data_IF_767802360547
#
_entry.id   IF_767802360547
#
_cell.length_a   1.000
_cell.length_b   1.000
_cell.length_c   1.000
_cell.angle_alpha   90.00
_cell.angle_beta   90.00
_cell.angle_gamma   90.00
#
_symmetry.space_group_name_H-M   'P 1'
#
loop_
_entity.id
_entity.type
_entity.pdbx_description
1 polymer ?
#
# COMPACT_ATOMS: atom_id res chain seq x y z
N UNK A 1 17.74 11.88 -0.23
CA UNK A 1 16.30 11.66 0.09
C UNK A 1 15.67 10.84 -0.11
N UNK A 2 15.41 9.88 0.18
CA UNK A 2 13.82 9.41 -0.14
C UNK A 2 13.08 10.19 -1.20
N UNK A 3 12.60 9.21 -2.44
CA UNK A 3 11.93 10.35 -3.24
C UNK A 3 10.52 10.35 -2.51
N UNK A 4 10.01 11.82 -2.99
CA UNK A 4 8.53 11.86 -2.70
C UNK A 4 7.99 10.80 -3.17
N UNK A 5 7.25 9.37 -2.76
CA UNK A 5 6.85 8.50 -2.97
C UNK A 5 5.62 8.03 -2.45
N UNK A 6 4.71 7.38 -3.11
CA UNK A 6 3.61 6.88 -2.58
C UNK A 6 4.31 4.94 -2.04
N UNK A 7 4.33 4.80 -0.80
CA UNK A 7 4.25 3.38 -0.15
C UNK A 7 3.06 3.18 -0.28
N UNK A 8 2.90 1.56 -0.23
CA UNK A 8 1.99 0.57 -0.06
C UNK A 8 2.43 0.00 1.31
N UNK A 9 2.13 0.07 2.12
CA UNK A 9 2.37 -0.61 3.45
C UNK A 9 0.67 -1.06 4.37
N UNK A 10 1.22 -2.44 4.36
CA UNK A 10 0.58 -3.29 5.60
C UNK A 10 0.58 -3.43 6.75
N UNK A 11 -0.48 -2.60 7.54
CA UNK A 11 -0.32 -2.75 9.19
C UNK A 11 -1.61 -3.47 9.89
N UNK A 12 -1.19 -4.12 10.60
CA UNK A 12 -2.71 -4.86 11.45
C UNK A 12 -3.55 -5.30 10.27
N UNK A 13 -2.48 -5.96 9.02
CA UNK A 13 -3.61 -6.98 8.31
C UNK A 13 -4.46 -6.39 7.00
N UNK A 14 -3.69 -4.60 7.35
CA UNK A 14 -4.99 -3.55 6.56
C UNK A 14 -3.73 -3.09 5.44
N UNK A 15 -4.36 -2.60 4.43
CA UNK A 15 -3.69 -2.28 3.55
C UNK A 15 -3.97 -0.36 3.45
N UNK A 16 -2.52 0.24 3.96
CA UNK A 16 -2.27 1.72 4.14
C UNK A 16 -1.95 2.14 2.48
N UNK A 17 -1.68 3.16 2.66
CA UNK A 17 -0.88 4.77 1.28
C UNK A 17 -0.45 5.43 2.17
N UNK A 18 1.09 5.65 2.26
CA UNK A 18 1.57 6.52 2.34
C UNK A 18 1.88 7.35 1.29
N UNK A 19 1.89 8.62 1.32
CA UNK A 19 1.99 9.50 0.35
C UNK A 19 2.36 11.35 1.10
N UNK A 20 3.83 11.58 0.94
CA UNK A 20 3.74 13.02 1.53
C UNK A 20 3.77 13.00 2.64
N UNK A 21 4.01 11.66 3.56
CA UNK A 21 4.01 12.00 5.34
C UNK A 21 2.55 11.21 5.74
N UNK A 22 1.29 12.15 5.02
CA UNK A 22 -0.17 11.41 5.00
C UNK A 22 -0.04 9.95 4.69
N UNK A 23 -1.11 9.29 5.38
CA UNK A 23 -1.55 8.24 5.70
C UNK A 23 -3.30 8.14 5.19
N UNK A 24 -3.31 6.86 4.41
CA UNK A 24 -5.18 7.03 3.94
C UNK A 24 -4.99 5.31 3.79
N UNK A 25 -6.36 5.24 4.37
CA UNK A 25 -6.41 3.12 4.12
C UNK A 25 -7.01 2.72 2.78
N UNK A 26 -6.75 1.85 1.94
CA UNK A 26 -6.91 1.61 1.37
C UNK A 26 -8.35 0.43 1.31
N UNK A 27 -9.32 0.88 1.64
CA UNK A 27 -10.28 -0.36 2.10
C UNK A 27 -10.74 -0.81 1.03
N UNK A 28 -11.40 -2.37 1.64
CA UNK A 28 -10.90 -3.73 0.71
C UNK A 28 -10.34 -3.79 -0.50
N UNK A 29 -8.96 -3.66 -0.31
CA UNK A 29 -8.07 -3.91 -0.66
C UNK A 29 -6.84 -4.23 -0.35
N UNK A 30 -6.73 -5.57 -0.64
CA UNK A 30 -5.52 -6.66 -0.46
C UNK A 30 -3.74 -5.63 -1.55
N UNK A 31 -2.70 -5.72 -1.22
CA UNK A 31 -1.60 -5.04 -2.04
C UNK A 31 -1.61 -6.69 -3.29
N UNK A 32 -1.79 -7.89 -3.21
CA UNK A 32 -2.36 -8.78 -4.24
C UNK A 32 -3.35 -8.40 -4.98
N UNK A 33 -4.62 -8.05 -4.49
CA UNK A 33 -5.77 -7.40 -5.59
C UNK A 33 -5.10 -6.18 -6.17
N UNK A 34 -4.65 -5.17 -5.66
CA UNK A 34 -4.02 -4.07 -6.44
C UNK A 34 -3.33 -4.64 -7.85
N UNK A 35 -2.43 -5.50 -7.56
CA UNK A 35 -1.52 -6.14 -8.64
C UNK A 35 -2.14 -6.66 -9.37
N UNK A 36 -3.23 -7.08 -9.50
CA UNK A 36 -3.83 -7.34 -10.70
C UNK A 36 -5.12 -6.75 -11.36
N UNK A 37 -4.92 -5.15 -10.88
CA UNK A 37 -5.70 -4.52 -11.96
C UNK A 37 -4.85 -4.04 -13.33
N UNK A 38 -6.23 -3.59 -13.99
CA UNK A 38 -5.27 -2.70 -15.44
C UNK A 38 -4.37 -1.69 -14.56
N UNK A 39 -3.09 -1.17 -15.09
CA UNK A 39 -2.86 0.05 -15.11
C UNK A 39 -3.46 1.06 -15.04
N UNK A 40 -3.81 1.31 -15.55
CA UNK A 40 -4.96 2.79 -15.86
C UNK A 40 -5.94 2.85 -14.65
N UNK A 41 -7.10 1.60 -14.10
CA UNK A 41 -7.63 1.41 -12.80
C UNK A 41 -6.79 1.31 -11.54
N UNK A 42 -5.40 0.91 -11.42
CA UNK A 42 -4.50 0.86 -10.03
C UNK A 42 -4.29 2.04 -10.60
N UNK A 43 -3.79 2.94 -11.15
CA UNK A 43 -3.47 4.40 -11.11
C UNK A 43 -4.68 5.48 -10.61
N UNK A 44 -5.82 5.23 -11.27
CA UNK A 44 -7.15 5.88 -11.04
C UNK A 44 -7.10 5.91 -9.41
N UNK A 45 -7.09 4.46 -8.91
CA UNK A 45 -7.68 3.90 -7.27
C UNK A 45 -6.36 5.06 -6.67
N UNK A 46 -5.40 5.07 -6.51
CA UNK A 46 -4.02 5.39 -6.10
C UNK A 46 -4.14 6.84 -6.05
N UNK A 47 -4.45 7.85 -7.37
CA UNK A 47 -4.80 9.17 -6.83
C UNK A 47 -6.04 9.30 -6.24
N UNK A 48 -7.15 8.80 -6.29
CA UNK A 48 -8.48 9.16 -5.63
C UNK A 48 -8.03 9.82 -4.01
N UNK A 49 -8.78 10.66 -4.26
CA UNK A 49 -8.61 11.27 -2.45
C UNK A 49 -9.37 11.04 -1.21
N UNK A 50 -8.77 10.19 -0.41
CA UNK A 50 -8.72 9.78 1.00
C UNK A 50 -8.76 10.56 1.98
N UNK A 51 -9.82 9.82 2.85
CA UNK A 51 -9.62 10.92 4.59
C UNK A 51 -8.25 10.23 5.03
N UNK A 52 -7.12 11.35 5.15
CA UNK A 52 -6.39 11.09 6.23
C UNK A 52 -6.55 10.36 7.80
N UNK A 53 -5.44 9.34 7.74
CA UNK A 53 -5.96 8.75 9.28
C UNK A 53 -4.73 8.71 9.72
N UNK A 54 -4.42 8.76 11.12
CA UNK A 54 -3.20 8.16 11.61
C UNK A 54 -3.45 6.88 11.94
N UNK A 55 -2.16 5.68 11.61
CA UNK A 55 -2.04 4.54 12.05
C UNK A 55 -1.83 4.49 13.70
N UNK A 56 -2.40 3.46 14.28
CA UNK A 56 -1.69 3.52 15.63
C UNK A 56 -0.67 2.98 15.78
N UNK A 57 0.08 3.69 16.85
CA UNK A 57 1.38 3.87 17.37
C UNK A 57 1.75 2.25 17.66
N UNK A 58 2.83 1.54 17.29
CA UNK A 58 3.24 0.12 17.32
C UNK A 58 2.24 -0.73 16.66
N UNK A 59 1.59 -0.36 15.49
CA UNK A 59 0.71 -1.07 14.79
C UNK A 59 1.83 -2.40 14.13
N UNK A 60 1.25 -3.19 13.66
CA UNK A 60 2.43 -4.41 13.23
C UNK A 60 2.56 -3.71 11.84
N UNK A 61 3.88 -4.21 11.43
CA UNK A 61 4.30 -3.75 9.77
C UNK A 61 4.44 -5.01 9.33
N UNK A 62 3.81 -5.63 8.21
CA UNK A 62 3.38 -6.67 7.19
C UNK A 62 4.35 -6.64 5.95
N UNK A 63 4.85 -8.30 5.91
CA UNK A 63 4.91 -8.15 4.34
C UNK A 63 3.78 -7.81 3.12
N UNK A 64 4.79 -6.89 1.99
CA UNK A 64 3.78 -5.98 1.55
C UNK A 64 2.91 -7.01 0.36
N UNK A 65 3.53 -8.18 0.48
CA UNK A 65 2.89 -9.03 -0.48
C UNK A 65 2.40 -10.24 -0.26
N UNK A 66 1.31 -11.25 -0.60
CA UNK A 66 1.53 -12.52 0.57
C UNK A 66 2.12 -13.16 -0.71
N UNK A 67 3.10 -12.96 -1.75
CA UNK A 67 3.60 -13.97 -2.93
C UNK A 67 3.95 -15.41 -2.12
N UNK A 68 3.45 -16.20 -2.69
CA UNK A 68 4.01 -17.17 -2.37
C UNK A 68 4.87 -18.25 -3.38
N UNK A 69 5.61 -17.32 -4.99
CA UNK A 69 6.38 -17.82 -5.92
C UNK A 69 7.45 -16.72 -5.31
N UNK A 70 8.63 -16.41 -5.42
CA UNK A 70 9.94 -15.52 -5.52
C UNK A 70 10.94 -15.83 -5.89
N UNK A 71 11.33 -14.75 -6.64
CA UNK A 71 12.81 -15.09 -7.95
C UNK A 71 13.62 -14.34 -7.16
N UNK A 72 14.72 -14.93 -7.42
CA UNK A 72 16.18 -13.93 -6.51
C UNK A 72 17.20 -13.89 -7.72
N UNK A 73 17.54 -13.00 -8.22
CA UNK A 73 18.49 -13.23 -9.17
C UNK A 73 20.30 -12.84 -8.13
N UNK A 74 21.38 -13.43 -8.58
CA UNK A 74 22.60 -13.48 -7.91
C UNK A 74 23.29 -12.93 -8.62
#
# INVERSE_FOLDING_TARGET
MPAAGRHLVQLDGATYMKKDGTWSRLDGSTIDSLLRLPQDELSRLLEEKRPEIQPRDGADIGAPIGSQEVWAAG
#
